data_IF_993331377942
#
_entry.id   IF_993331377942
#
_cell.length_a   1.000
_cell.length_b   1.000
_cell.length_c   1.000
_cell.angle_alpha   90.00
_cell.angle_beta   90.00
_cell.angle_gamma   90.00
#
_symmetry.space_group_name_H-M   'P 1'
#
loop_
_entity.id
_entity.type
_entity.pdbx_description
1 polymer ?
#
# COMPACT_ATOMS: atom_id res chain seq x y z
N UNK A 1 -34.55 34.17 -18.57
CA UNK A 1 -32.88 33.22 -18.25
C UNK A 1 -33.57 32.51 -17.39
N UNK A 2 -33.49 31.19 -17.94
CA UNK A 2 -33.95 29.54 -17.27
C UNK A 2 -32.85 29.49 -16.20
N UNK A 3 -33.58 29.48 -14.99
CA UNK A 3 -32.87 28.69 -13.93
C UNK A 3 -32.18 27.36 -14.10
N UNK A 4 -30.92 27.69 -13.30
CA UNK A 4 -30.27 26.05 -13.52
C UNK A 4 -30.81 25.44 -12.22
N UNK A 5 -31.37 24.01 -13.28
CA UNK A 5 -31.88 22.75 -12.72
C UNK A 5 -30.51 22.33 -11.46
N UNK A 6 -30.43 22.35 -10.29
CA UNK A 6 -28.84 22.15 -9.41
C UNK A 6 -29.93 20.59 -9.20
N UNK A 7 -28.93 19.16 -9.59
CA UNK A 7 -29.34 17.95 -9.81
C UNK A 7 -28.46 17.65 -8.84
N UNK A 8 -29.42 17.27 -7.61
CA UNK A 8 -28.60 17.12 -6.29
C UNK A 8 -27.68 15.38 -6.32
N UNK A 9 -28.71 14.61 -7.38
CA UNK A 9 -27.96 13.55 -7.53
C UNK A 9 -26.45 13.54 -7.79
N UNK A 10 -26.27 14.61 -8.50
CA UNK A 10 -24.92 14.94 -9.33
C UNK A 10 -23.94 15.26 -8.18
N UNK A 11 -24.44 16.17 -7.24
CA UNK A 11 -23.52 16.65 -6.41
C UNK A 11 -23.33 14.93 -5.31
N UNK A 12 -24.12 14.17 -4.90
CA UNK A 12 -24.49 13.60 -4.46
C UNK A 12 -23.19 12.51 -4.74
N UNK A 13 -23.13 11.95 -6.03
CA UNK A 13 -22.07 10.86 -6.28
C UNK A 13 -20.80 11.69 -6.47
N UNK A 14 -20.73 13.18 -6.36
CA UNK A 14 -19.36 14.15 -6.51
C UNK A 14 -19.03 13.78 -4.94
N UNK A 15 -19.88 13.73 -3.76
CA UNK A 15 -19.64 13.20 -2.28
C UNK A 15 -19.10 12.18 -2.23
N UNK A 16 -19.52 11.14 -2.54
CA UNK A 16 -19.12 9.37 -2.43
C UNK A 16 -17.69 9.25 -3.18
N UNK A 17 -17.45 9.59 -4.35
CA UNK A 17 -16.36 9.94 -5.08
C UNK A 17 -15.20 10.61 -4.21
N UNK A 18 -15.63 11.61 -3.63
CA UNK A 18 -14.19 12.03 -2.40
C UNK A 18 -14.03 11.39 -1.30
N UNK A 19 -15.31 10.70 -0.82
CA UNK A 19 -15.32 9.86 0.76
C UNK A 19 -14.25 8.95 0.26
N UNK A 20 -14.71 8.15 -0.36
CA UNK A 20 -13.79 6.63 -1.23
C UNK A 20 -12.27 6.59 -1.24
N UNK A 21 -11.74 8.28 -1.67
CA UNK A 21 -10.65 8.84 -1.75
C UNK A 21 -9.85 9.12 -0.41
N UNK A 22 -10.29 9.44 0.42
CA UNK A 22 -9.98 9.91 1.85
C UNK A 22 -9.25 9.29 2.37
N UNK A 23 -7.92 8.76 2.14
CA UNK A 23 -7.14 7.74 3.32
C UNK A 23 -6.73 8.71 4.65
N UNK A 24 -7.53 8.64 5.43
CA UNK A 24 -7.34 9.02 6.93
C UNK A 24 -5.63 8.51 7.48
N UNK A 25 -4.88 9.51 7.64
CA UNK A 25 -3.39 9.72 8.25
C UNK A 25 -3.58 9.33 9.65
N UNK A 26 -4.37 8.89 10.50
CA UNK A 26 -4.40 8.76 11.26
C UNK A 26 -3.64 7.44 12.21
N UNK A 27 -2.62 7.60 12.76
CA UNK A 27 -1.33 7.22 12.80
C UNK A 27 -1.47 5.69 14.12
N UNK A 28 -2.84 5.61 14.68
CA UNK A 28 -2.73 4.54 15.70
C UNK A 28 -3.75 3.99 15.81
N UNK A 29 -3.73 2.84 14.16
CA UNK A 29 -4.36 1.69 14.04
C UNK A 29 -2.83 0.77 13.15
N UNK A 30 -2.96 0.12 13.45
CA UNK A 30 -1.42 -1.13 13.61
C UNK A 30 -1.52 -1.54 12.78
N UNK A 31 -0.82 -0.91 11.64
CA UNK A 31 -0.61 -2.11 10.22
C UNK A 31 -0.72 -3.16 9.39
N UNK A 32 -1.63 -3.80 10.43
CA UNK A 32 -2.25 -5.06 11.03
C UNK A 32 -2.94 -6.25 10.06
N UNK A 33 -2.77 -6.89 8.72
CA UNK A 33 -3.77 -7.28 8.41
C UNK A 33 -4.93 -7.77 9.47
N UNK A 34 -6.23 -6.84 9.24
CA UNK A 34 -7.45 -6.89 9.83
C UNK A 34 -7.99 -8.43 9.97
N UNK A 35 -8.20 -9.04 11.12
CA UNK A 35 -8.91 -10.67 10.26
C UNK A 35 -7.94 -11.68 10.04
N UNK A 36 -6.58 -11.52 9.62
CA UNK A 36 -5.97 -12.12 9.04
C UNK A 36 -5.62 -13.41 9.99
N UNK A 37 -4.86 -14.49 8.84
CA UNK A 37 -4.24 -15.46 9.52
C UNK A 37 -2.67 -15.67 9.30
N UNK A 38 -1.84 -16.23 10.25
CA UNK A 38 -0.69 -16.41 9.82
C UNK A 38 0.17 -16.94 8.34
N UNK A 39 0.46 -16.62 7.03
CA UNK A 39 0.73 -16.77 6.03
C UNK A 39 2.11 -17.66 6.17
N UNK A 40 2.14 -19.15 5.37
CA UNK A 40 3.14 -19.38 5.42
C UNK A 40 3.98 -19.59 4.20
N UNK A 41 5.00 -19.21 4.12
CA UNK A 41 6.38 -19.20 2.69
C UNK A 41 5.90 -19.90 1.57
N UNK A 42 5.32 -20.79 1.76
CA UNK A 42 4.89 -22.09 0.71
C UNK A 42 3.70 -21.76 -0.16
N UNK A 43 3.02 -20.96 1.10
CA UNK A 43 1.49 -20.34 0.45
C UNK A 43 1.19 -19.24 -0.59
N UNK A 44 2.75 -18.29 -0.14
CA UNK A 44 2.75 -16.74 -1.06
C UNK A 44 3.92 -16.81 -0.82
N UNK A 45 5.38 -17.52 -1.81
CA UNK A 45 6.56 -17.43 -1.98
C UNK A 45 6.79 -16.39 -2.33
N UNK A 46 6.03 -15.70 -3.50
CA UNK A 46 6.64 -14.64 -4.10
C UNK A 46 6.26 -13.40 -3.53
N UNK A 47 5.57 -13.47 -2.55
CA UNK A 47 5.15 -11.85 -1.38
C UNK A 47 6.74 -11.29 -0.84
N UNK A 48 7.03 -9.83 -1.08
CA UNK A 48 8.57 -9.54 -0.57
C UNK A 48 8.37 -8.30 -0.21
N UNK A 49 9.27 -7.72 0.52
CA UNK A 49 9.23 -6.40 1.25
C UNK A 49 9.97 -5.48 0.51
N UNK A 50 9.66 -4.34 0.47
CA UNK A 50 10.16 -3.11 -0.26
C UNK A 50 10.53 -1.99 0.50
N UNK A 51 11.38 -1.30 1.00
CA UNK A 51 12.00 -0.92 1.83
C UNK A 51 12.53 0.85 0.35
N UNK A 52 12.13 1.74 0.76
CA UNK A 52 12.05 3.29 0.08
C UNK A 52 12.22 3.82 0.83
N UNK A 53 13.87 4.48 0.74
CA UNK A 53 14.56 5.60 1.72
C UNK A 53 15.12 7.25 0.76
N UNK A 54 14.26 8.02 1.74
CA UNK A 54 14.90 9.19 0.68
C UNK A 54 14.97 10.41 2.22
N UNK A 55 16.24 10.77 2.52
CA UNK A 55 16.57 11.12 3.25
C UNK A 55 16.97 10.58 4.50
N UNK A 56 16.07 11.16 5.49
CA UNK A 56 15.54 10.64 6.96
C UNK A 56 14.23 10.20 6.86
N UNK A 57 13.50 9.90 5.91
CA UNK A 57 12.02 9.42 5.73
C UNK A 57 12.51 7.94 5.05
N UNK A 58 11.66 7.01 5.80
CA UNK A 58 11.67 5.46 4.77
C UNK A 58 10.45 5.15 5.03
N UNK A 59 9.87 4.47 3.91
CA UNK A 59 8.61 3.56 4.11
C UNK A 59 8.24 2.51 3.87
N UNK A 60 7.66 1.75 4.16
CA UNK A 60 7.31 0.31 4.06
C UNK A 60 6.38 -0.20 2.88
N UNK A 61 6.61 -1.08 2.09
CA UNK A 61 5.43 -1.11 1.23
C UNK A 61 5.76 -2.98 1.07
N UNK A 62 4.63 -3.38 0.48
CA UNK A 62 4.79 -5.07 -0.23
C UNK A 62 4.92 -4.62 -1.91
N UNK A 63 5.78 -6.24 -2.07
CA UNK A 63 5.61 -6.31 -4.10
C UNK A 63 5.48 -7.87 -3.92
N UNK A 64 5.23 -8.66 -4.86
CA UNK A 64 5.73 -9.67 -5.74
C UNK A 64 6.58 -9.67 -6.76
N UNK A 65 7.17 -11.11 -6.31
CA UNK A 65 7.96 -11.40 -7.63
C UNK A 65 7.59 -11.94 -8.33
N UNK A 66 8.17 -11.13 -9.85
CA UNK A 66 6.94 -11.60 -10.89
C UNK A 66 7.99 -12.66 -12.01
N UNK A 67 9.35 -12.15 -12.22
CA UNK A 67 10.74 -13.34 -12.61
C UNK A 67 11.41 -13.50 -11.63
N UNK A 68 12.70 -14.03 -11.96
CA UNK A 68 14.16 -13.91 -11.19
C UNK A 68 15.09 -12.58 -10.94
N UNK A 69 14.22 -10.92 -11.94
CA UNK A 69 15.04 -10.13 -12.09
C UNK A 69 14.23 -8.72 -11.93
N UNK A 70 12.85 -9.09 -11.70
CA UNK A 70 11.63 -8.10 -11.42
C UNK A 70 10.59 -8.29 -10.44
N UNK A 71 10.78 -7.30 -9.33
CA UNK A 71 9.17 -7.15 -8.85
C UNK A 71 8.14 -5.99 -9.25
N UNK A 72 6.82 -6.64 -8.93
CA UNK A 72 5.87 -5.42 -9.06
C UNK A 72 5.49 -5.12 -7.72
N UNK A 73 5.64 -3.57 -7.65
CA UNK A 73 4.88 -3.01 -6.26
C UNK A 73 4.19 -1.89 -6.86
N UNK A 74 3.53 -0.88 -5.81
CA UNK A 74 3.33 0.22 -6.80
C UNK A 74 4.06 1.48 -6.89
N UNK A 75 3.38 1.97 -8.02
CA UNK A 75 4.25 3.41 -8.12
C UNK A 75 4.94 3.97 -6.71
N UNK A 76 3.80 4.29 -6.10
CA UNK A 76 3.76 5.58 -4.90
C UNK A 76 4.84 4.86 -3.74
N UNK A 77 5.30 3.25 -4.04
CA UNK A 77 6.15 2.82 -2.75
C UNK A 77 7.58 3.43 -3.47
N UNK A 78 8.08 4.15 -4.74
CA UNK A 78 9.41 3.87 -5.25
C UNK A 78 9.29 5.38 -5.34
N UNK A 79 8.62 5.95 -5.88
CA UNK A 79 8.44 7.46 -7.20
C UNK A 79 9.14 8.41 -6.09
N UNK A 80 10.16 8.66 -6.16
CA UNK A 80 10.76 9.97 -5.56
C UNK A 80 11.71 9.86 -4.46
N UNK A 81 11.89 8.44 -4.14
CA UNK A 81 13.12 8.15 -3.21
C UNK A 81 14.21 7.55 -3.62
N UNK A 82 15.17 7.95 -3.08
CA UNK A 82 16.84 7.52 -3.45
C UNK A 82 16.83 6.38 -3.34
N UNK A 83 16.86 5.70 -2.49
CA UNK A 83 17.12 4.30 -2.67
C UNK A 83 16.46 3.08 -2.32
N UNK A 84 15.99 1.94 -3.02
CA UNK A 84 14.86 0.84 -2.95
C UNK A 84 15.80 0.11 -2.86
N UNK A 85 15.46 -1.15 -1.34
CA UNK A 85 15.65 -2.43 -1.18
C UNK A 85 14.59 -3.57 -0.89
N UNK A 86 14.84 -4.60 -1.41
CA UNK A 86 13.47 -5.61 -2.15
C UNK A 86 14.18 -6.55 -1.35
N UNK A 87 13.83 -7.18 -0.06
CA UNK A 87 13.66 -8.21 0.99
C UNK A 87 13.06 -9.45 0.60
N UNK A 88 13.89 -10.40 -0.05
CA UNK A 88 12.72 -11.66 -0.54
C UNK A 88 12.63 -12.86 0.97
N UNK A 89 12.05 -13.76 0.62
CA UNK A 89 11.93 -14.86 1.71
C UNK A 89 12.02 -14.32 3.00
N UNK A 90 10.93 -13.59 3.25
CA UNK A 90 10.60 -13.12 5.14
C UNK A 90 9.51 -13.56 5.24
N UNK A 91 9.19 -14.35 6.77
CA UNK A 91 8.00 -15.20 6.86
C UNK A 91 7.99 -14.77 8.56
N UNK A 92 6.86 -15.11 8.92
CA UNK A 92 6.39 -14.91 10.59
C UNK A 92 7.96 -14.89 11.64
N UNK A 93 8.58 -16.37 11.22
CA UNK A 93 9.49 -16.77 12.51
C UNK A 93 11.24 -15.67 12.32
N UNK A 94 11.00 -15.21 11.51
CA UNK A 94 12.24 -13.98 10.88
C UNK A 94 12.25 -13.06 11.02
N UNK A 95 10.77 -12.17 10.60
CA UNK A 95 10.44 -10.85 11.73
C UNK A 95 10.22 -11.06 13.13
N UNK A 96 10.33 -11.92 13.79
CA UNK A 96 10.57 -12.04 15.17
C UNK A 96 12.14 -11.71 15.36
N UNK A 97 12.95 -11.51 14.57
CA UNK A 97 14.47 -12.20 15.10
C UNK A 97 15.38 -10.71 14.27
N UNK A 98 14.46 -9.68 13.15
CA UNK A 98 15.12 -8.56 12.81
C UNK A 98 14.63 -7.23 14.27
#
# INVERSE_FOLDING_TARGET
MKGVKLNYFLLMQMVFFIHDVYSDANNNVDDKIVMGSIANITTAPYTVWVTAIRGRKQIFCGGCILTRKHVLTAAHCVKGYSQVAVTTGIYHGYMESM
#
